data_IF_722892938371
#
_entry.id   IF_722892938371
#
_cell.length_a   1.000
_cell.length_b   1.000
_cell.length_c   1.000
_cell.angle_alpha   90.00
_cell.angle_beta   90.00
_cell.angle_gamma   90.00
#
_symmetry.space_group_name_H-M   'P 1'
#
loop_
_entity.id
_entity.type
_entity.pdbx_description
1 polymer ?
#
# COMPACT_ATOMS: atom_id res chain seq x y z
N UNK A 1 5.03 -19.69 5.41
CA UNK A 1 4.14 -18.38 6.00
C UNK A 1 4.57 -16.88 5.22
N UNK A 2 4.58 -16.63 4.31
CA UNK A 2 5.50 -15.16 4.07
C UNK A 2 4.21 -14.24 4.63
N UNK A 3 4.81 -13.51 5.72
CA UNK A 3 4.48 -12.59 6.48
C UNK A 3 4.51 -11.39 5.40
N UNK A 4 3.44 -10.58 5.61
CA UNK A 4 3.33 -9.67 4.54
C UNK A 4 3.91 -8.42 5.38
N UNK A 5 5.31 -7.45 4.54
CA UNK A 5 5.72 -6.74 5.72
C UNK A 5 5.11 -5.26 5.85
N UNK A 6 3.92 -5.27 5.63
CA UNK A 6 2.69 -3.76 5.81
C UNK A 6 1.45 -4.23 6.89
N UNK A 7 1.46 -5.42 7.22
CA UNK A 7 0.52 -5.97 8.04
C UNK A 7 0.42 -5.62 9.58
N UNK A 8 1.56 -4.58 9.69
CA UNK A 8 1.93 -3.64 11.11
C UNK A 8 1.10 -2.61 11.14
N UNK A 9 1.21 -1.51 9.86
CA UNK A 9 1.33 0.00 9.47
C UNK A 9 -0.39 0.01 10.06
N UNK A 10 -0.18 1.23 10.81
CA UNK A 10 -1.46 1.82 11.13
C UNK A 10 -2.58 2.32 9.76
N UNK A 11 -3.62 1.63 9.36
CA UNK A 11 -4.27 1.55 8.15
C UNK A 11 -5.11 3.11 9.00
N UNK A 12 -4.68 4.21 8.19
CA UNK A 12 -5.00 5.38 8.19
C UNK A 12 -6.73 5.30 7.35
N UNK A 13 -7.61 6.26 7.63
CA UNK A 13 -9.15 6.17 7.24
C UNK A 13 -8.38 5.92 5.23
N UNK A 14 -7.54 7.10 4.78
CA UNK A 14 -6.83 7.23 3.63
C UNK A 14 -6.29 6.31 2.86
N UNK A 15 -4.94 5.42 3.53
CA UNK A 15 -4.56 4.18 3.48
C UNK A 15 -5.61 2.63 3.44
N UNK A 16 -6.14 2.87 3.85
CA UNK A 16 -7.32 2.11 4.61
C UNK A 16 -8.49 2.11 2.64
N UNK A 17 -8.69 3.12 2.15
CA UNK A 17 -9.12 3.34 1.37
C UNK A 17 -8.79 3.10 -0.16
N UNK A 18 -7.04 3.63 0.08
CA UNK A 18 -6.79 2.91 -1.13
C UNK A 18 -6.34 2.01 -0.93
N UNK A 19 -6.37 1.19 -0.28
CA UNK A 19 -5.97 -0.87 -0.37
C UNK A 19 -7.20 -1.00 -0.39
N UNK A 20 -8.57 -0.80 -0.42
CA UNK A 20 -9.52 -1.61 -0.57
C UNK A 20 -10.38 -0.90 -1.98
N UNK A 21 -9.36 0.11 -2.77
CA UNK A 21 -9.81 0.74 -4.53
C UNK A 21 -8.96 -0.47 -4.72
N UNK A 22 -7.89 -0.82 -4.24
CA UNK A 22 -6.34 -1.89 -4.72
C UNK A 22 -7.10 -3.12 -5.14
N UNK A 23 -7.37 -3.95 -4.00
CA UNK A 23 -8.45 -5.25 -3.99
C UNK A 23 -9.61 -5.26 -4.83
N UNK A 24 -10.03 -4.32 -4.69
CA UNK A 24 -11.34 -4.27 -5.74
C UNK A 24 -10.86 -4.61 -6.93
N UNK A 25 -9.60 -3.69 -7.24
CA UNK A 25 -9.48 -4.02 -9.10
C UNK A 25 -8.74 -4.99 -9.36
N UNK A 26 -8.12 -5.72 -8.00
CA UNK A 26 -7.95 -6.91 -8.47
C UNK A 26 -9.15 -8.29 -8.47
N UNK A 27 -9.96 -7.59 -7.44
CA UNK A 27 -10.85 -9.17 -7.41
C UNK A 27 -11.45 -8.93 -8.80
N UNK A 28 -11.82 -7.73 -9.51
CA UNK A 28 -12.69 -7.51 -10.70
C UNK A 28 -11.75 -8.49 -12.31
N UNK A 29 -10.47 -8.10 -11.80
CA UNK A 29 -9.76 -8.45 -12.67
C UNK A 29 -9.38 -10.22 -12.61
N UNK A 30 -9.51 -10.46 -11.50
CA UNK A 30 -9.42 -12.16 -11.43
C UNK A 30 -10.34 -12.75 -11.47
N UNK A 31 -11.74 -12.04 -11.04
CA UNK A 31 -12.97 -12.01 -11.54
C UNK A 31 -13.44 -12.36 -13.02
N UNK A 32 -12.58 -11.87 -14.36
CA UNK A 32 -12.72 -11.56 -15.54
C UNK A 32 -11.72 -13.14 -16.28
N UNK A 33 -11.05 -13.32 -14.98
CA UNK A 33 -9.99 -14.22 -15.71
C UNK A 33 -10.89 -15.94 -15.79
N UNK A 34 -10.32 -16.86 -16.69
CA UNK A 34 -10.90 -18.18 -16.02
C UNK A 34 -10.02 -18.79 -15.81
N UNK A 35 -8.61 -18.68 -15.30
CA UNK A 35 -7.90 -18.71 -14.91
C UNK A 35 -6.74 -17.80 -13.79
N UNK A 36 -6.34 -18.37 -12.85
CA UNK A 36 -5.42 -17.86 -12.02
C UNK A 36 -4.77 -17.12 -12.79
N UNK A 37 -4.44 -15.56 -12.29
CA UNK A 37 -3.75 -14.54 -12.99
C UNK A 37 -1.97 -14.88 -12.62
N UNK A 38 -0.88 -14.48 -13.19
CA UNK A 38 0.35 -14.83 -12.79
C UNK A 38 0.66 -13.24 -12.14
N UNK A 39 1.64 -13.43 -11.48
CA UNK A 39 2.20 -11.89 -10.63
C UNK A 39 2.43 -10.77 -12.10
N UNK A 40 2.72 -11.25 -12.96
CA UNK A 40 3.19 -10.02 -13.94
C UNK A 40 1.54 -9.18 -14.67
N UNK A 41 0.69 -10.32 -14.82
CA UNK A 41 -0.70 -10.09 -15.23
C UNK A 41 -1.87 -9.25 -13.87
N UNK A 42 -1.46 -9.47 -12.42
CA UNK A 42 -1.46 -9.01 -11.49
C UNK A 42 -1.29 -7.47 -12.10
N UNK A 43 0.31 -7.20 -11.99
CA UNK A 43 1.05 -5.86 -12.00
C UNK A 43 0.54 -5.42 -12.96
N UNK A 44 -0.01 -5.89 -14.35
CA UNK A 44 -0.17 -5.21 -15.31
C UNK A 44 -1.57 -4.62 -15.22
N UNK A 45 -2.62 -5.39 -14.66
CA UNK A 45 -4.11 -5.38 -14.42
C UNK A 45 -4.35 -3.94 -13.43
N UNK A 46 -3.65 -3.96 -12.61
CA UNK A 46 -3.37 -2.91 -11.56
C UNK A 46 -2.25 -1.72 -11.90
N UNK A 47 -1.87 -1.65 -13.36
CA UNK A 47 -1.06 -0.48 -13.37
C UNK A 47 0.05 -0.45 -12.95
N UNK A 48 0.64 -1.47 -11.85
CA UNK A 48 1.87 -1.04 -10.86
C UNK A 48 3.00 -1.41 -12.16
N UNK A 49 4.13 -0.32 -12.47
CA UNK A 49 5.00 -0.26 -12.98
C UNK A 49 6.08 -1.26 -11.63
N UNK A 50 6.78 -2.06 -11.82
CA UNK A 50 8.28 -2.48 -11.09
C UNK A 50 9.67 -1.30 -11.25
N UNK A 51 9.09 -0.80 -10.27
CA UNK A 51 10.10 0.34 -10.44
C UNK A 51 9.72 1.09 -9.21
N UNK A 52 8.51 1.82 -8.81
CA UNK A 52 8.40 3.04 -7.67
C UNK A 52 8.44 1.97 -6.36
N UNK A 53 9.03 2.11 -5.60
CA UNK A 53 9.58 1.78 -4.47
C UNK A 53 9.32 3.76 -3.89
N UNK A 54 7.50 3.15 -3.56
CA UNK A 54 7.01 4.96 -2.57
C UNK A 54 7.20 4.52 -1.52
N UNK A 55 8.60 5.24 -1.02
CA UNK A 55 8.88 5.36 0.46
C UNK A 55 7.75 6.66 0.86
N UNK A 56 6.14 6.20 1.41
CA UNK A 56 5.62 6.98 1.84
C UNK A 56 5.91 7.19 3.46
N UNK A 57 7.00 7.00 3.46
CA UNK A 57 7.40 7.05 5.41
C UNK A 57 7.66 8.09 5.68
N UNK A 58 8.62 9.19 4.72
CA UNK A 58 8.91 10.71 5.02
C UNK A 58 8.58 11.62 5.57
N UNK A 59 7.58 11.67 5.65
CA UNK A 59 6.39 13.00 5.99
C UNK A 59 6.17 12.38 7.60
N UNK A 60 6.64 11.80 8.68
CA UNK A 60 6.23 11.71 10.16
C UNK A 60 7.01 11.31 10.49
N UNK A 61 8.23 11.77 10.54
CA UNK A 61 9.30 12.10 11.67
C UNK A 61 9.58 13.74 11.99
N UNK A 62 8.79 14.40 11.03
CA UNK A 62 9.62 15.43 11.55
C UNK A 62 8.17 16.67 12.28
N UNK A 63 7.16 15.49 12.47
CA UNK A 63 6.90 16.42 13.76
C UNK A 63 6.79 16.13 15.08
N UNK A 64 7.77 15.10 15.28
CA UNK A 64 7.80 14.52 16.38
C UNK A 64 9.26 15.72 17.42
N UNK A 65 9.95 15.92 16.49
CA UNK A 65 10.51 17.03 16.96
C UNK A 65 10.35 18.44 17.77
N UNK A 66 9.43 18.72 16.99
CA UNK A 66 8.53 20.03 17.66
C UNK A 66 8.33 20.28 18.94
N UNK A 67 8.00 18.91 19.30
CA UNK A 67 7.15 19.07 20.70
C UNK A 67 7.90 19.03 22.33
N UNK A 68 9.62 19.16 21.82
CA UNK A 68 10.59 18.65 22.99
C UNK A 68 11.29 20.02 23.11
N UNK A 69 10.35 20.89 22.67
CA UNK A 69 11.48 22.22 23.00
C UNK A 69 10.49 23.06 23.86
N UNK A 70 8.91 22.79 23.99
CA UNK A 70 7.82 23.95 24.71
C UNK A 70 7.99 23.49 26.14
N UNK A 71 8.66 22.75 26.63
CA UNK A 71 8.69 22.19 27.73
C UNK A 71 10.40 22.84 28.75
N UNK A 72 10.38 23.83 29.04
CA UNK A 72 11.70 24.37 29.42
C UNK A 72 11.47 26.28 29.89
#
# INVERSE_FOLDING_TARGET
MTTDPHAGAELTDDALQDEIELVGDLVVAASASERPLTDDEIDRALGIERGQCVDTDSAADRSHRSWKRQNA
#
